data_IF_589326207737
#
_entry.id   IF_589326207737
#
_cell.length_a   1.000
_cell.length_b   1.000
_cell.length_c   1.000
_cell.angle_alpha   90.00
_cell.angle_beta   90.00
_cell.angle_gamma   90.00
#
_symmetry.space_group_name_H-M   'P 1'
#
loop_
_entity.id
_entity.type
_entity.pdbx_description
1 polymer ?
#
# COMPACT_ATOMS: atom_id res chain seq x y z
N UNK A 1 17.81 4.35 -22.35
CA UNK A 1 17.95 2.97 -22.35
C UNK A 1 16.96 2.19 -21.85
N UNK A 2 15.75 0.93 -22.60
CA UNK A 2 14.75 1.02 -22.12
C UNK A 2 15.00 -0.83 -21.55
N UNK A 3 14.95 -0.52 -19.80
CA UNK A 3 15.01 -1.38 -19.13
C UNK A 3 14.40 -2.58 -19.85
N UNK A 4 15.24 -3.70 -20.27
CA UNK A 4 13.87 -4.83 -20.48
C UNK A 4 13.11 -5.10 -19.74
N UNK A 5 11.79 -5.03 -20.01
CA UNK A 5 10.43 -5.45 -19.04
C UNK A 5 11.04 -7.08 -18.78
N UNK A 6 11.19 -7.34 -17.47
CA UNK A 6 11.01 -8.61 -16.99
C UNK A 6 9.55 -9.19 -17.27
N UNK A 7 9.54 -10.09 -17.53
CA UNK A 7 7.59 -10.65 -18.03
C UNK A 7 7.96 -12.12 -17.19
N UNK A 8 6.69 -12.62 -16.47
CA UNK A 8 6.09 -14.24 -16.37
C UNK A 8 4.77 -14.55 -17.55
N UNK A 9 4.95 -16.08 -17.19
CA UNK A 9 4.05 -16.92 -17.44
C UNK A 9 3.08 -16.51 -16.54
N UNK A 10 1.95 -17.04 -17.28
CA UNK A 10 0.59 -17.54 -15.66
C UNK A 10 0.99 -18.32 -14.85
N UNK A 11 1.67 -19.49 -15.31
CA UNK A 11 2.27 -19.94 -15.04
C UNK A 11 3.35 -20.26 -13.69
N UNK A 12 4.32 -19.22 -14.27
CA UNK A 12 5.30 -19.02 -12.99
C UNK A 12 4.62 -18.07 -12.06
N UNK A 13 3.72 -16.85 -12.90
CA UNK A 13 3.39 -16.03 -11.71
C UNK A 13 2.27 -17.27 -10.71
N UNK A 14 1.37 -18.47 -11.15
CA UNK A 14 0.93 -19.12 -9.97
C UNK A 14 2.00 -19.87 -8.95
N UNK A 15 2.83 -20.52 -9.77
CA UNK A 15 4.14 -20.98 -9.13
C UNK A 15 4.71 -20.00 -7.59
N UNK A 16 5.07 -18.88 -8.01
CA UNK A 16 5.76 -18.03 -7.20
C UNK A 16 4.69 -17.44 -6.24
N UNK A 17 3.35 -16.88 -6.65
CA UNK A 17 2.80 -16.64 -5.35
C UNK A 17 1.61 -18.02 -4.71
N UNK A 18 2.22 -19.31 -4.90
CA UNK A 18 2.08 -20.80 -4.48
C UNK A 18 -0.10 -20.26 -4.61
N UNK A 19 -0.08 -20.19 -5.60
CA UNK A 19 -1.49 -20.12 -6.21
C UNK A 19 -1.93 -21.20 -7.33
N UNK A 20 -3.19 -21.49 -7.60
CA UNK A 20 -3.64 -21.73 -9.00
C UNK A 20 -4.15 -21.20 -9.79
N UNK A 21 -3.93 -21.22 -11.45
CA UNK A 21 -3.84 -21.01 -12.46
C UNK A 21 -5.43 -19.78 -12.56
N UNK A 22 -6.67 -20.11 -11.95
CA UNK A 22 -7.96 -19.90 -11.81
C UNK A 22 -7.79 -18.37 -10.83
N UNK A 23 -6.84 -17.92 -9.81
CA UNK A 23 -6.36 -17.72 -8.96
C UNK A 23 -5.47 -16.31 -9.73
N UNK A 24 -4.64 -16.74 -10.56
CA UNK A 24 -3.72 -15.89 -11.44
C UNK A 24 -4.82 -14.79 -12.35
N UNK A 25 -5.75 -15.76 -12.76
CA UNK A 25 -7.16 -15.03 -14.19
C UNK A 25 -7.54 -13.83 -13.23
N UNK A 26 -8.09 -14.54 -11.84
CA UNK A 26 -9.12 -13.38 -11.17
C UNK A 26 -8.25 -11.94 -10.05
N UNK A 27 -6.69 -12.37 -10.11
CA UNK A 27 -5.72 -11.50 -10.01
C UNK A 27 -5.62 -10.34 -10.94
N UNK A 28 -5.39 -10.84 -12.73
CA UNK A 28 -5.70 -10.16 -13.65
C UNK A 28 -6.54 -9.15 -13.83
N UNK A 29 -8.21 -10.03 -13.62
CA UNK A 29 -9.25 -9.32 -13.84
C UNK A 29 -9.55 -7.83 -12.92
N UNK A 30 -9.12 -8.78 -11.30
CA UNK A 30 -9.11 -7.36 -10.23
C UNK A 30 -8.19 -6.60 -10.31
N UNK A 31 -7.19 -6.56 -11.55
CA UNK A 31 -5.72 -5.62 -11.52
C UNK A 31 -4.91 -5.72 -10.61
N UNK A 32 -4.45 -6.88 -9.72
CA UNK A 32 -3.75 -7.04 -8.80
C UNK A 32 -2.39 -7.55 -9.35
N UNK A 33 -2.52 -7.95 -10.42
CA UNK A 33 -1.35 -8.18 -11.44
C UNK A 33 -1.68 -7.65 -12.90
N UNK A 34 -0.62 -6.66 -13.69
CA UNK A 34 -0.45 -6.14 -14.93
C UNK A 34 -0.30 -7.09 -15.91
N UNK A 35 -1.32 -7.41 -16.80
CA UNK A 35 -0.99 -8.11 -17.92
C UNK A 35 -0.25 -7.29 -19.37
N UNK A 36 1.11 -7.67 -19.77
CA UNK A 36 1.98 -6.64 -20.37
C UNK A 36 1.94 -7.29 -22.37
N UNK A 37 1.22 -7.91 -22.37
CA UNK A 37 1.13 -9.23 -23.25
C UNK A 37 0.75 -10.54 -23.21
N UNK A 38 1.01 -11.61 -24.72
CA UNK A 38 0.37 -12.53 -24.27
C UNK A 38 1.03 -13.55 -25.31
N UNK A 39 1.53 -14.74 -24.76
CA UNK A 39 2.36 -15.38 -25.70
C UNK A 39 1.74 -17.00 -26.42
N UNK A 40 1.43 -17.21 -27.20
CA UNK A 40 0.01 -17.79 -27.64
C UNK A 40 -0.68 -17.76 -27.06
N UNK A 41 -1.05 -18.67 -25.94
CA UNK A 41 -2.55 -18.82 -25.09
C UNK A 41 -2.54 -18.05 -24.00
N UNK A 42 -1.16 -18.05 -23.39
CA UNK A 42 -0.52 -17.59 -21.97
C UNK A 42 -0.66 -16.23 -22.52
N UNK A 43 -0.96 -15.66 -20.95
CA UNK A 43 -0.43 -14.31 -20.63
C UNK A 43 0.96 -13.98 -20.16
N UNK A 44 1.34 -12.80 -20.73
CA UNK A 44 2.07 -12.41 -20.28
C UNK A 44 2.13 -11.48 -18.97
N UNK A 45 2.79 -11.59 -17.81
CA UNK A 45 2.41 -11.04 -16.43
C UNK A 45 3.72 -10.18 -16.41
N UNK A 46 3.47 -8.79 -16.18
CA UNK A 46 4.82 -7.56 -15.08
C UNK A 46 5.39 -8.21 -13.98
N UNK A 47 6.50 -8.74 -14.16
CA UNK A 47 6.99 -9.62 -13.09
C UNK A 47 7.16 -8.72 -11.36
N UNK A 48 7.30 -7.58 -11.82
CA UNK A 48 7.25 -6.47 -10.54
C UNK A 48 5.78 -5.99 -9.80
N UNK A 49 4.67 -6.68 -10.89
CA UNK A 49 3.16 -6.80 -10.27
C UNK A 49 3.08 -8.15 -9.52
N UNK A 50 3.73 -9.03 -9.99
CA UNK A 50 4.02 -10.84 -9.15
C UNK A 50 5.12 -10.55 -7.21
N UNK A 51 6.06 -9.81 -8.00
CA UNK A 51 6.55 -9.24 -6.49
C UNK A 51 5.92 -8.53 -5.65
N UNK A 52 5.31 -7.38 -6.33
CA UNK A 52 4.97 -6.98 -5.41
C UNK A 52 3.86 -7.94 -4.58
N UNK A 53 2.84 -8.67 -5.48
CA UNK A 53 1.75 -9.24 -4.95
C UNK A 53 2.31 -10.33 -3.94
N UNK A 54 3.71 -10.97 -4.37
CA UNK A 54 4.07 -11.95 -3.24
C UNK A 54 4.56 -11.38 -1.92
N UNK A 55 4.87 -10.49 -2.02
CA UNK A 55 5.37 -9.38 -0.98
C UNK A 55 4.23 -8.82 -0.12
N UNK A 56 3.09 -8.37 -0.94
CA UNK A 56 1.78 -7.85 0.50
C UNK A 56 1.10 -9.17 0.13
N UNK A 57 1.34 -10.57 0.11
CA UNK A 57 0.11 -11.87 -0.02
C UNK A 57 -0.91 -11.90 -0.75
N UNK A 58 -1.30 -12.83 -1.25
CA UNK A 58 -2.80 -12.97 -1.74
C UNK A 58 -3.27 -12.91 -0.58
N UNK A 59 -4.53 -12.74 -0.78
CA UNK A 59 -5.71 -12.42 0.34
C UNK A 59 -5.98 -13.79 0.31
N UNK A 60 -6.60 -14.23 1.75
CA UNK A 60 -6.76 -15.21 2.48
C UNK A 60 -7.61 -14.89 3.99
N UNK A 61 -9.47 -15.54 3.66
CA UNK A 61 -9.55 -15.45 4.39
C UNK A 61 -10.80 -13.86 3.93
N UNK A 62 -11.67 -14.25 4.78
CA UNK A 62 -12.91 -12.73 4.48
C UNK A 62 -12.21 -11.42 4.92
N UNK A 63 -12.39 -10.43 4.05
CA UNK A 63 -11.34 -8.91 4.24
C UNK A 63 -12.54 -8.48 5.58
N UNK A 64 -11.91 -7.29 6.38
CA UNK A 64 -12.18 -6.55 7.53
C UNK A 64 -12.63 -5.66 6.46
N UNK A 65 -13.77 -5.68 7.92
CA UNK A 65 -14.48 -4.15 7.21
C UNK A 65 -13.74 -2.57 6.68
N UNK A 66 -14.57 -1.85 6.62
CA UNK A 66 -13.93 -0.86 6.61
C UNK A 66 -13.73 -0.12 8.16
N UNK A 67 -14.80 -0.11 8.72
CA UNK A 67 -14.77 0.30 10.19
C UNK A 67 -13.23 -0.68 11.23
N UNK A 68 -13.32 -2.04 10.98
CA UNK A 68 -12.53 -2.97 11.36
C UNK A 68 -11.07 -1.98 11.28
N UNK A 69 -10.93 -1.88 9.88
CA UNK A 69 -9.53 -1.67 9.56
C UNK A 69 -8.95 -0.38 9.97
N UNK A 70 -10.25 0.75 9.83
CA UNK A 70 -9.94 1.98 10.70
C UNK A 70 -9.40 1.69 12.18
N UNK A 71 -10.65 1.46 12.82
CA UNK A 71 -10.38 0.95 14.32
C UNK A 71 -9.12 0.55 14.69
N UNK A 72 -8.10 -0.65 14.16
CA UNK A 72 -6.96 -1.03 14.07
C UNK A 72 -6.28 0.38 13.83
N UNK A 73 -6.39 1.02 12.70
CA UNK A 73 -5.33 1.86 12.49
C UNK A 73 -5.22 2.85 13.84
N UNK A 74 -6.23 3.37 14.20
CA UNK A 74 -6.81 3.85 15.30
C UNK A 74 -6.14 3.40 16.82
N UNK A 75 -6.13 2.60 16.94
CA UNK A 75 -5.34 1.60 17.91
C UNK A 75 -4.23 1.49 18.05
N UNK A 76 -3.65 1.30 17.10
CA UNK A 76 -2.07 1.40 16.66
C UNK A 76 -1.25 2.45 16.75
N UNK A 77 -1.76 3.40 16.40
CA UNK A 77 -1.45 4.91 16.76
C UNK A 77 -1.84 5.82 17.81
N UNK A 78 -2.79 5.60 18.39
CA UNK A 78 -3.32 6.22 19.32
C UNK A 78 -3.81 5.06 21.01
N UNK A 79 -3.52 3.91 20.62
CA UNK A 79 -4.03 3.32 21.68
C UNK A 79 -5.47 3.36 22.09
N UNK A 80 -6.23 3.74 21.38
CA UNK A 80 -7.47 4.19 21.69
C UNK A 80 -8.27 4.04 20.26
N UNK A 81 -9.77 3.92 20.16
CA UNK A 81 -10.86 4.21 18.78
C UNK A 81 -12.12 4.60 19.10
N UNK A 82 -12.69 5.59 18.75
CA UNK A 82 -14.35 6.09 19.03
C UNK A 82 -15.40 5.04 18.29
N UNK A 83 -14.25 4.80 16.86
CA UNK A 83 -14.74 3.61 16.07
C UNK A 83 -16.01 2.92 16.38
N UNK A 84 -15.60 2.01 17.45
CA UNK A 84 -16.16 0.69 18.10
C UNK A 84 -16.65 0.91 19.52
N UNK A 85 -17.62 -0.02 19.66
CA UNK A 85 -18.31 -0.19 21.13
C UNK A 85 -17.31 -0.68 21.70
N UNK A 86 -17.77 -0.61 23.16
CA UNK A 86 -16.42 -1.27 24.20
C UNK A 86 -16.14 -2.59 23.94
N UNK A 87 -16.87 -3.61 23.92
CA UNK A 87 -16.89 -4.98 23.89
C UNK A 87 -16.60 -5.23 22.30
N UNK A 88 -16.85 -4.22 21.45
CA UNK A 88 -16.30 -4.59 19.79
C UNK A 88 -14.26 -4.36 20.18
N UNK A 89 -14.42 -3.25 20.68
CA UNK A 89 -12.92 -2.82 20.81
C UNK A 89 -12.04 -4.00 21.41
N UNK A 90 -12.81 -4.06 23.23
CA UNK A 90 -11.90 -5.42 23.21
C UNK A 90 -12.03 -6.66 22.62
N UNK A 91 -12.79 -7.08 21.96
CA UNK A 91 -12.59 -8.65 21.38
C UNK A 91 -11.33 -7.91 19.95
N UNK A 92 -11.32 -7.15 19.43
CA UNK A 92 -10.49 -6.54 18.25
C UNK A 92 -8.97 -6.16 19.21
N UNK A 93 -8.99 -5.57 20.01
CA UNK A 93 -7.80 -5.89 21.20
C UNK A 93 -7.32 -6.76 20.95
N UNK A 94 -7.82 -7.62 21.75
CA UNK A 94 -7.75 -9.06 22.08
C UNK A 94 -7.11 -10.40 20.43
N UNK A 95 -8.10 -9.67 19.44
CA UNK A 95 -7.60 -10.30 18.35
C UNK A 95 -5.95 -10.10 17.91
N UNK A 96 -5.96 -8.46 18.28
CA UNK A 96 -4.85 -8.06 17.82
C UNK A 96 -3.08 -8.46 18.46
N UNK A 97 -3.39 -8.99 19.32
CA UNK A 97 -2.37 -9.23 20.12
C UNK A 97 -1.70 -11.07 19.64
N UNK A 98 -2.78 -11.42 18.93
CA UNK A 98 -2.43 -12.47 18.41
C UNK A 98 -1.65 -12.48 17.07
N UNK A 99 -1.94 -11.50 16.12
CA UNK A 99 -1.79 -11.21 15.07
C UNK A 99 -0.10 -10.58 14.74
N UNK A 100 0.53 -11.80 13.74
CA UNK A 100 2.00 -10.86 13.60
C UNK A 100 1.66 -9.04 13.08
N UNK A 101 3.11 -8.93 13.13
CA UNK A 101 2.86 -7.19 11.68
C UNK A 101 2.40 -7.92 10.55
N UNK A 102 2.39 -8.54 10.17
CA UNK A 102 2.37 -9.47 8.33
C UNK A 102 0.77 -9.48 8.38
N UNK A 103 0.41 -10.06 9.42
CA UNK A 103 -0.57 -10.54 9.57
C UNK A 103 -1.68 -8.62 9.30
N UNK A 104 -1.56 -8.10 10.68
CA UNK A 104 -1.98 -6.70 10.31
C UNK A 104 -2.33 -5.92 9.44
N UNK A 105 -0.33 -5.79 8.20
CA UNK A 105 -0.41 -5.30 7.24
C UNK A 105 -1.58 -6.19 6.26
N UNK A 106 -2.09 -7.74 6.13
CA UNK A 106 -3.14 -8.17 5.31
C UNK A 106 -4.50 -7.88 5.82
N UNK A 107 -4.22 -7.39 7.02
CA UNK A 107 -6.02 -7.25 7.30
C UNK A 107 -6.46 -5.83 7.08
N UNK A 108 -5.55 -5.13 6.72
CA UNK A 108 -5.48 -3.70 6.83
C UNK A 108 -5.56 -3.11 5.38
N UNK A 109 -5.60 -4.10 4.37
CA UNK A 109 -5.55 -3.86 3.04
C UNK A 109 -6.98 -3.56 2.74
N UNK A 110 -6.77 -2.57 1.35
CA UNK A 110 -7.76 -1.97 0.91
C UNK A 110 -8.37 -0.93 1.95
N UNK A 111 -7.38 -0.17 2.50
CA UNK A 111 -7.68 0.94 3.62
C UNK A 111 -7.84 2.33 2.08
N UNK A 112 -7.34 1.97 0.99
CA UNK A 112 -7.52 3.20 -0.17
C UNK A 112 -7.63 2.07 -1.34
N UNK A 113 -8.22 3.03 -2.67
CA UNK A 113 -7.62 2.22 -4.05
C UNK A 113 -6.77 2.82 -3.65
N UNK A 114 -5.78 1.73 -4.66
CA UNK A 114 -4.19 2.63 -5.18
C UNK A 114 -3.84 2.14 -6.37
N UNK A 115 -3.63 3.25 -7.16
CA UNK A 115 -3.12 3.45 -9.02
C UNK A 115 -1.93 4.02 -9.07
N UNK A 116 -1.26 3.44 -10.03
CA UNK A 116 0.05 4.27 -10.15
C UNK A 116 0.01 4.95 -11.50
N UNK A 117 0.44 6.39 -11.78
CA UNK A 117 0.32 7.04 -12.88
C UNK A 117 1.97 7.40 -12.90
N UNK A 118 1.76 7.53 -14.30
CA UNK A 118 3.30 8.45 -15.13
C UNK A 118 2.99 9.53 -15.10
N UNK A 119 4.10 10.80 -14.26
CA UNK A 119 4.07 11.96 -14.52
C UNK A 119 5.11 12.31 -15.38
N UNK A 120 5.56 13.64 -15.58
CA UNK A 120 6.37 14.27 -15.93
C UNK A 120 7.42 14.54 -14.64
N UNK A 121 8.65 14.66 -14.71
CA UNK A 121 9.65 14.91 -13.45
C UNK A 121 9.43 16.23 -13.04
N UNK A 122 8.97 17.30 -14.01
CA UNK A 122 8.62 18.65 -13.54
C UNK A 122 7.68 19.18 -13.10
N UNK A 123 6.80 17.80 -12.81
CA UNK A 123 5.46 18.09 -12.13
C UNK A 123 5.67 17.01 -10.71
N UNK A 124 6.58 16.48 -10.56
CA UNK A 124 6.77 15.88 -8.86
C UNK A 124 6.71 16.47 -7.50
N UNK A 125 6.97 17.83 -7.60
CA UNK A 125 7.30 18.55 -6.47
C UNK A 125 6.13 19.26 -5.97
N UNK A 126 5.08 19.78 -7.48
CA UNK A 126 3.42 19.83 -7.17
C UNK A 126 2.48 19.02 -6.67
N UNK A 127 2.81 17.70 -6.99
CA UNK A 127 2.13 16.73 -7.00
C UNK A 127 2.15 16.20 -5.33
N UNK A 128 3.74 16.45 -5.21
CA UNK A 128 4.31 16.05 -3.35
C UNK A 128 2.95 17.16 -3.00
N UNK A 129 3.03 18.60 -3.14
CA UNK A 129 2.23 19.38 -2.34
C UNK A 129 1.01 19.25 -1.87
N UNK A 130 0.17 18.47 -3.16
CA UNK A 130 -1.37 18.81 -2.99
C UNK A 130 -1.69 17.22 -2.42
N UNK A 131 -0.68 15.97 -2.67
CA UNK A 131 -1.08 14.96 -1.40
C UNK A 131 -0.55 15.17 0.04
N UNK A 132 -1.07 13.73 0.91
CA UNK A 132 -0.84 13.81 2.13
C UNK A 132 0.21 12.09 2.08
N UNK A 133 1.83 13.07 1.97
CA UNK A 133 2.52 11.95 1.80
C UNK A 133 2.88 10.49 2.66
N UNK A 134 3.12 9.39 2.03
CA UNK A 134 2.76 8.48 2.95
C UNK A 134 4.27 7.25 2.18
N UNK A 135 4.54 6.12 3.10
CA UNK A 135 5.62 5.28 2.33
C UNK A 135 6.92 6.05 2.13
N UNK A 136 7.71 5.75 1.20
CA UNK A 136 9.22 6.55 0.82
C UNK A 136 8.73 7.74 0.52
N UNK A 137 8.27 8.28 0.34
CA UNK A 137 7.82 9.62 0.01
C UNK A 137 7.66 10.84 1.27
N UNK A 138 6.61 9.77 2.33
CA UNK A 138 6.63 10.51 4.07
C UNK A 138 8.39 10.58 4.33
N UNK A 139 8.82 9.33 4.34
CA UNK A 139 10.50 9.37 4.80
C UNK A 139 11.31 10.32 4.37
N UNK A 140 11.39 10.49 2.79
CA UNK A 140 12.03 11.73 2.64
C UNK A 140 11.51 13.34 2.80
N UNK A 141 10.30 13.43 2.75
CA UNK A 141 9.82 14.78 3.35
C UNK A 141 9.90 15.11 4.85
N UNK A 142 10.09 14.42 5.63
CA UNK A 142 9.73 14.13 7.14
C UNK A 142 10.70 13.59 7.94
N UNK A 143 11.83 14.49 8.25
CA UNK A 143 13.27 14.01 9.13
C UNK A 143 12.42 13.34 10.19
N UNK A 144 11.70 13.63 11.43
CA UNK A 144 10.78 12.88 11.87
C UNK A 144 10.31 11.56 11.96
N UNK A 145 9.14 11.74 11.22
CA UNK A 145 8.94 10.44 10.25
C UNK A 145 10.27 9.03 10.16
N UNK A 146 11.04 9.47 9.61
CA UNK A 146 12.68 8.91 9.10
C UNK A 146 13.14 8.50 10.36
N UNK A 147 13.00 9.09 11.22
CA UNK A 147 13.91 9.01 12.59
C UNK A 147 13.11 7.47 13.24
N UNK A 148 11.75 7.45 13.19
CA UNK A 148 10.74 6.14 13.92
C UNK A 148 10.92 5.08 13.19
N UNK A 149 11.61 4.65 11.98
CA UNK A 149 12.09 4.30 11.00
C UNK A 149 13.45 3.60 10.91
N UNK A 150 14.23 4.35 11.50
CA UNK A 150 15.54 4.38 11.38
C UNK A 150 15.67 4.53 10.37
N UNK A 151 15.52 5.31 8.93
CA UNK A 151 15.78 5.02 7.71
C UNK A 151 16.26 6.80 7.62
N UNK A 152 17.33 6.70 6.34
CA UNK A 152 17.55 8.04 6.08
C UNK A 152 16.79 8.79 4.68
N UNK A 153 16.27 9.79 4.96
CA UNK A 153 15.74 10.03 3.47
C UNK A 153 16.73 9.96 2.27
N UNK A 154 16.42 9.21 1.15
CA UNK A 154 16.95 9.00 -0.06
C UNK A 154 15.64 9.91 -0.92
N UNK A 155 16.37 10.53 -1.46
CA UNK A 155 15.60 12.07 -2.29
C UNK A 155 14.94 10.88 -3.91
N UNK A 156 13.81 10.30 -3.93
CA UNK A 156 13.12 9.64 -4.55
C UNK A 156 12.29 10.99 -5.53
N UNK A 157 12.69 10.44 -7.28
CA UNK A 157 12.00 11.35 -8.15
C UNK A 157 10.55 10.72 -8.20
N UNK A 158 9.66 10.50 -7.13
CA UNK A 158 8.28 9.05 -6.83
C UNK A 158 7.65 9.93 -5.63
N UNK A 159 6.55 10.14 -6.50
CA UNK A 159 5.01 9.98 -5.29
C UNK A 159 4.47 9.13 -5.01
N UNK A 160 4.26 9.05 -3.53
CA UNK A 160 3.63 8.38 -3.13
C UNK A 160 2.46 8.93 -1.99
N UNK A 161 1.45 8.78 -2.19
CA UNK A 161 0.15 9.83 -1.12
C UNK A 161 -1.05 9.66 -0.98
N UNK A 162 -1.99 9.84 -0.01
CA UNK A 162 -3.59 9.70 0.06
C UNK A 162 -4.39 11.19 -0.40
N UNK A 163 -5.22 10.52 -1.12
CA UNK A 163 -5.72 11.56 -1.44
C UNK A 163 -7.69 11.08 -1.61
N UNK A 164 -8.60 12.48 -1.35
CA UNK A 164 -10.07 11.88 -2.31
C UNK A 164 -10.21 12.03 -2.85
N UNK A 165 -11.09 11.38 -3.45
CA UNK A 165 -11.48 11.03 -5.38
C UNK A 165 -11.55 12.16 -6.08
N UNK A 166 -11.92 13.44 -5.30
CA UNK A 166 -12.31 14.84 -6.14
C UNK A 166 -10.71 14.82 -6.18
N UNK A 167 -9.72 15.17 -5.67
CA UNK A 167 -8.44 15.44 -5.90
C UNK A 167 -7.76 14.81 -6.19
N UNK A 168 -8.02 13.34 -6.30
CA UNK A 168 -7.13 12.42 -7.44
C UNK A 168 -7.88 12.92 -8.65
N UNK A 169 -9.31 12.68 -9.40
CA UNK A 169 -9.15 13.42 -10.54
C UNK A 169 -9.12 14.71 -11.22
N UNK A 170 -8.47 15.40 -10.50
CA UNK A 170 -8.11 16.85 -10.47
C UNK A 170 -6.20 16.78 -10.87
N UNK A 171 -5.85 15.97 -9.86
CA UNK A 171 -4.89 15.89 -10.40
C UNK A 171 -4.56 15.27 -11.78
N UNK A 172 -5.00 13.91 -11.53
CA UNK A 172 -4.94 13.25 -13.16
C UNK A 172 -5.14 14.44 -14.18
N UNK A 173 -6.27 15.16 -14.42
CA UNK A 173 -6.63 15.98 -15.68
C UNK A 173 -5.74 17.12 -15.28
N UNK A 174 -5.26 17.75 -14.64
CA UNK A 174 -4.12 19.17 -14.34
C UNK A 174 -3.10 18.14 -15.18
N UNK A 175 -2.23 17.63 -14.37
CA UNK A 175 -0.56 16.70 -14.72
C UNK A 175 -0.95 15.92 -15.59
N UNK A 176 -2.40 15.49 -16.20
CA UNK A 176 -2.10 14.67 -17.14
C UNK A 176 -1.54 12.96 -17.12
N UNK A 177 -2.19 12.90 -16.08
CA UNK A 177 -1.23 11.46 -15.15
C UNK A 177 -1.41 10.84 -16.25
N UNK A 178 -0.93 9.24 -16.89
CA UNK A 178 -1.02 8.50 -17.45
C UNK A 178 -0.93 7.09 -16.68
N UNK A 179 -2.26 6.41 -16.03
CA UNK A 179 -1.81 5.28 -15.21
C UNK A 179 -1.00 4.26 -16.00
N UNK A 180 -0.44 4.06 -14.94
CA UNK A 180 0.76 3.31 -15.86
C UNK A 180 1.69 1.98 -14.26
N UNK A 181 1.49 1.09 -14.51
CA UNK A 181 2.08 0.01 -13.21
C UNK A 181 3.13 0.67 -12.77
N UNK A 182 4.81 1.19 -13.51
CA UNK A 182 5.53 1.13 -13.26
C UNK A 182 6.20 2.79 -13.17
N UNK A 183 4.74 3.68 -13.15
CA UNK A 183 4.41 4.95 -13.10
C UNK A 183 5.16 5.53 -11.43
N UNK A 184 5.52 7.17 -11.74
CA UNK A 184 6.48 7.53 -10.32
C UNK A 184 5.73 8.25 -9.86
N UNK A 185 3.92 8.03 -9.80
CA UNK A 185 3.41 8.73 -8.82
C UNK A 185 2.20 7.76 -8.69
N UNK A 186 2.10 7.81 -7.52
CA UNK A 186 0.97 6.35 -6.64
C UNK A 186 -0.14 7.58 -5.98
N UNK A 187 -1.37 7.31 -6.05
CA UNK A 187 -2.07 7.87 -5.67
C UNK A 187 -3.12 6.89 -5.01
N UNK A 188 -2.98 6.81 -3.67
CA UNK A 188 -3.84 6.19 -2.58
C UNK A 188 -5.29 7.16 -1.90
N UNK A 189 -6.54 6.73 -3.18
CA UNK A 189 -7.78 6.97 -2.83
C UNK A 189 -8.14 6.64 -1.67
N UNK A 190 -8.25 7.87 -0.88
CA UNK A 190 -9.47 6.87 0.48
C UNK A 190 -10.30 7.90 1.01
N UNK A 191 -11.91 7.48 0.56
CA UNK A 191 -12.63 8.63 0.82
C UNK A 191 -13.23 8.44 2.12
N UNK A 192 -12.84 9.46 2.93
CA UNK A 192 -13.33 9.14 4.77
C UNK A 192 -14.36 9.77 5.22
N UNK A 193 -15.37 8.85 4.98
CA UNK A 193 -16.84 9.06 5.51
C UNK A 193 -17.32 10.22 6.22
N UNK A 194 -15.95 10.84 6.88
CA UNK A 194 -16.20 12.05 8.07
C UNK A 194 -15.21 13.21 6.92
N UNK A 195 -14.95 13.31 6.15
CA UNK A 195 -14.40 14.29 5.39
C UNK A 195 -13.12 14.44 6.23
N UNK A 196 -12.41 14.19 7.28
CA UNK A 196 -10.97 14.19 7.66
C UNK A 196 -10.28 13.78 6.41
N UNK A 197 -9.04 14.79 5.97
CA UNK A 197 -7.82 14.11 5.43
C UNK A 197 -7.12 13.16 6.37
N UNK A 198 -7.06 12.11 5.80
CA UNK A 198 -5.97 11.37 6.03
C UNK A 198 -4.68 11.96 6.98
N UNK A 199 -4.33 12.16 8.23
CA UNK A 199 -3.39 12.29 8.72
C UNK A 199 -2.23 11.72 8.68
N UNK A 200 -1.26 11.65 7.83
CA UNK A 200 0.21 10.70 7.90
C UNK A 200 0.45 9.96 9.13
N UNK A 201 0.11 9.20 9.79
CA UNK A 201 0.58 8.44 10.81
C UNK A 201 1.65 7.83 10.67
N UNK A 202 2.57 7.71 11.43
CA UNK A 202 4.11 6.43 11.61
C UNK A 202 3.22 4.92 11.21
N UNK A 203 2.61 4.68 12.01
CA UNK A 203 1.46 3.53 11.57
C UNK A 203 1.16 3.24 9.88
N UNK A 204 0.51 4.46 9.44
CA UNK A 204 -0.26 4.26 7.76
C UNK A 204 0.76 4.35 7.07
N UNK A 205 1.93 5.07 7.48
CA UNK A 205 3.45 5.20 6.95
C UNK A 205 3.84 3.51 6.74
N UNK A 206 4.20 2.96 7.81
CA UNK A 206 4.33 1.69 7.85
C UNK A 206 3.73 0.68 7.59
N UNK A 207 2.33 0.61 7.32
CA UNK A 207 1.55 -0.07 6.55
C UNK A 207 1.59 0.04 5.31
N UNK A 208 2.21 1.25 4.57
CA UNK A 208 2.28 1.13 3.07
C UNK A 208 3.81 1.01 2.91
N UNK A 209 5.25 1.20 3.72
CA UNK A 209 6.56 0.65 3.25
C UNK A 209 6.61 -0.71 3.59
N UNK A 210 5.84 -1.61 4.16
CA UNK A 210 5.28 -2.94 4.61
C UNK A 210 5.38 -3.81 2.79
N UNK A 211 5.00 -2.65 2.46
CA UNK A 211 4.35 -3.23 0.76
C UNK A 211 5.54 -2.78 -0.28
N UNK A 212 6.57 -2.25 0.18
CA UNK A 212 7.71 -1.56 -0.71
C UNK A 212 8.16 -2.87 -0.98
N UNK A 213 9.08 -2.98 -2.03
CA UNK A 213 10.06 -3.93 -2.83
C UNK A 213 11.36 -3.77 -1.63
N UNK A 214 11.77 -2.64 -2.04
CA UNK A 214 13.17 -2.41 -1.03
C UNK A 214 12.67 -3.06 0.34
N UNK A 215 13.62 -4.23 0.88
CA UNK A 215 14.23 -5.45 2.20
C UNK A 215 14.08 -4.33 3.29
N UNK A 216 14.58 -3.09 2.99
CA UNK A 216 15.18 -2.56 4.30
C UNK A 216 13.86 -1.37 5.14
N UNK A 217 13.12 -0.95 4.10
CA UNK A 217 11.92 -0.25 3.99
C UNK A 217 10.62 -1.12 4.68
N UNK A 218 11.09 -2.06 4.12
CA UNK A 218 10.02 -3.25 4.53
C UNK A 218 10.31 -3.41 6.00
N UNK A 219 11.37 -3.70 6.33
CA UNK A 219 12.23 -4.56 7.48
C UNK A 219 11.82 -3.36 8.71
N UNK A 220 11.80 -2.29 8.28
CA UNK A 220 11.98 -0.95 9.17
C UNK A 220 10.30 -0.88 9.57
N UNK A 221 9.53 -1.00 8.75
CA UNK A 221 8.19 -0.79 8.87
C UNK A 221 7.18 -1.72 9.20
N UNK A 222 7.72 -3.52 9.50
CA UNK A 222 7.44 -4.44 9.96
C UNK A 222 7.60 -4.41 11.78
N UNK A 223 9.15 -3.52 11.45
CA UNK A 223 9.65 -3.65 13.31
C UNK A 223 8.58 -2.17 14.08
N UNK A 224 8.38 -1.13 13.27
CA UNK A 224 7.27 -0.64 13.71
C UNK A 224 6.41 -0.65 14.14
N UNK A 225 5.48 -1.80 13.24
CA UNK A 225 4.78 -2.23 13.40
C UNK A 225 4.40 -3.12 14.43
N UNK A 226 5.38 -3.85 14.49
CA UNK A 226 5.09 -4.99 16.35
C UNK A 226 5.22 -4.47 17.53
N UNK A 227 6.27 -3.39 17.58
CA UNK A 227 6.52 -2.56 19.14
C UNK A 227 4.87 -1.65 19.39
N UNK A 228 4.03 -1.40 18.13
CA UNK A 228 2.75 -1.02 18.28
C UNK A 228 1.86 -1.79 18.81
N UNK A 229 2.15 -3.28 18.65
CA UNK A 229 1.11 -4.42 19.05
C UNK A 229 1.61 -4.85 20.07
N UNK A 230 2.86 -4.51 20.53
CA UNK A 230 3.17 -4.64 21.99
C UNK A 230 2.62 -3.89 23.07
N UNK A 231 2.38 -2.72 22.34
CA UNK A 231 2.06 -1.86 23.32
C UNK A 231 0.45 -2.02 23.43
N UNK A 232 -0.10 -2.90 22.99
CA UNK A 232 -1.62 -3.62 23.09
C UNK A 232 -1.56 -4.50 24.00
N UNK A 233 -0.35 -5.01 24.58
CA UNK A 233 -0.66 -6.26 25.39
C UNK A 233 -0.79 -5.65 26.86
#
# INVERSE_FOLDING_TARGET
MASATETMTSSEAARLLGVGMRQVERLLAAGDLTRVGTVGRAALIDAASVHRLRTRGVRRGRPWSAETRSATIDLLTAGETGRLGSIERSRLILRLRHLSAEDVVRATRGRASVRRYRASASFIDRIRQEVTLTGSSAIDADGAIAGQFGLAAARHDEVDGYVDSATAQQLIARFRLIEDARGNVTLRVADNEKGGRLVASAVIVALDLAESLDSRERAAALALLRDRLELLQ
#
